data_IF_050383208393
#
_entry.id   IF_050383208393
#
_cell.length_a   1.000
_cell.length_b   1.000
_cell.length_c   1.000
_cell.angle_alpha   90.00
_cell.angle_beta   90.00
_cell.angle_gamma   90.00
#
_symmetry.space_group_name_H-M   'P 1'
#
loop_
_entity.id
_entity.type
_entity.pdbx_description
1 polymer ?
#
# COMPACT_ATOMS: atom_id res chain seq x y z
N UNK A 1 21.13 -12.20 -0.31
CA UNK A 1 21.75 -12.42 1.23
C UNK A 1 23.15 -10.79 1.14
N UNK A 2 22.45 -9.90 2.10
CA UNK A 2 23.43 -8.69 2.70
C UNK A 2 23.38 -8.79 3.81
N UNK A 3 24.82 -9.01 4.48
CA UNK A 3 24.67 -8.72 5.85
C UNK A 3 25.00 -7.52 6.13
N UNK A 4 24.09 -6.22 6.05
CA UNK A 4 24.70 -4.90 6.61
C UNK A 4 24.70 -4.84 8.12
N UNK A 5 25.67 -5.30 8.37
CA UNK A 5 26.71 -4.63 9.36
C UNK A 5 25.95 -4.89 10.98
N UNK A 6 26.46 -4.18 12.26
CA UNK A 6 25.40 -4.14 13.11
C UNK A 6 25.01 -2.82 13.63
N UNK A 7 24.39 -2.90 14.19
CA UNK A 7 23.63 -1.28 15.25
C UNK A 7 23.26 -1.84 16.34
N UNK A 8 24.91 -0.33 17.16
CA UNK A 8 24.93 -0.44 18.34
C UNK A 8 23.99 0.45 18.95
N UNK A 9 23.55 0.37 20.31
CA UNK A 9 22.26 0.47 20.42
C UNK A 9 21.52 0.35 21.90
N UNK A 10 21.08 1.17 22.57
CA UNK A 10 20.56 0.92 24.25
C UNK A 10 19.84 -0.29 24.45
N UNK A 11 19.72 -1.35 25.02
CA UNK A 11 19.16 -2.72 25.36
C UNK A 11 18.22 -2.06 26.51
N UNK A 12 17.90 -1.02 27.44
CA UNK A 12 17.39 -0.20 27.71
C UNK A 12 16.02 0.41 26.88
N UNK A 13 16.63 0.73 25.75
CA UNK A 13 15.53 1.93 25.02
C UNK A 13 14.83 0.87 24.06
N UNK A 14 15.48 -0.28 23.67
CA UNK A 14 14.55 -1.30 22.77
C UNK A 14 13.83 -2.32 23.72
N UNK A 15 14.23 -1.87 24.87
CA UNK A 15 12.85 -3.04 26.10
C UNK A 15 12.15 -2.27 26.49
N UNK A 16 12.15 -0.89 26.36
CA UNK A 16 11.01 0.05 26.82
C UNK A 16 9.97 0.82 25.35
N UNK A 17 10.96 0.67 24.25
CA UNK A 17 9.88 0.85 23.23
C UNK A 17 9.39 0.19 22.05
N UNK A 18 9.49 -1.19 22.28
CA UNK A 18 9.43 -2.03 21.54
C UNK A 18 8.72 -3.38 21.84
N UNK A 19 7.82 -4.16 21.51
CA UNK A 19 7.39 -5.28 22.53
C UNK A 19 8.47 -6.37 22.25
N UNK A 20 8.86 -6.20 20.94
CA UNK A 20 9.70 -7.50 20.41
C UNK A 20 10.74 -7.68 21.44
N UNK A 21 11.58 -6.50 21.55
CA UNK A 21 12.56 -6.62 21.90
C UNK A 21 12.39 -6.80 23.71
N UNK A 22 11.48 -5.76 24.09
CA UNK A 22 10.81 -6.30 25.39
C UNK A 22 10.35 -7.88 26.19
N UNK A 23 10.00 -8.44 25.28
CA UNK A 23 10.14 -10.10 25.31
C UNK A 23 11.37 -10.74 25.15
N UNK A 24 12.15 -10.34 23.99
CA UNK A 24 12.93 -11.15 23.90
C UNK A 24 14.06 -10.68 25.28
N UNK A 25 14.36 -9.77 25.77
CA UNK A 25 14.81 -9.43 27.34
C UNK A 25 14.66 -10.18 28.22
N UNK A 26 13.23 -9.96 28.43
CA UNK A 26 13.03 -10.06 29.59
C UNK A 26 12.80 -11.95 29.53
N UNK A 27 12.91 -12.36 28.07
CA UNK A 27 13.23 -13.99 28.06
C UNK A 27 14.38 -14.11 28.53
N UNK A 28 15.50 -13.74 28.19
CA UNK A 28 17.07 -13.55 28.00
C UNK A 28 17.58 -12.38 28.34
N UNK A 29 17.78 -12.07 29.72
CA UNK A 29 18.36 -10.71 30.23
C UNK A 29 19.71 -10.99 29.77
N UNK A 30 20.64 -11.90 29.18
CA UNK A 30 22.22 -12.00 29.02
C UNK A 30 21.81 -11.82 27.30
N UNK A 31 20.92 -11.60 26.51
CA UNK A 31 21.07 -11.84 25.10
C UNK A 31 22.01 -10.67 24.83
N UNK A 32 23.18 -10.67 24.27
CA UNK A 32 23.97 -9.44 23.74
C UNK A 32 23.85 -8.58 22.31
N UNK A 33 23.48 -9.51 21.45
CA UNK A 33 23.22 -9.83 20.11
C UNK A 33 21.78 -10.89 19.65
N UNK A 34 20.83 -9.49 18.54
CA UNK A 34 19.84 -10.14 17.80
C UNK A 34 19.61 -10.31 16.24
N UNK A 35 19.58 -11.23 15.40
CA UNK A 35 19.29 -10.39 13.80
C UNK A 35 18.11 -10.83 13.77
N UNK A 36 18.10 -9.29 13.04
CA UNK A 36 17.12 -9.21 11.54
C UNK A 36 16.67 -9.56 10.91
N UNK A 37 16.06 -10.00 10.30
CA UNK A 37 15.61 -10.73 8.31
C UNK A 37 15.54 -9.27 7.52
N UNK A 38 16.22 -7.56 7.81
CA UNK A 38 16.06 -6.84 7.29
C UNK A 38 17.37 -5.97 6.95
N UNK A 39 17.30 -5.03 5.94
CA UNK A 39 17.96 -4.24 5.52
C UNK A 39 18.18 -3.34 7.02
N UNK A 40 19.41 -2.96 7.25
CA UNK A 40 19.71 -1.74 8.37
C UNK A 40 19.37 -0.59 8.41
N UNK A 41 18.97 0.22 6.91
CA UNK A 41 18.34 1.30 6.55
C UNK A 41 16.65 1.73 7.12
N UNK A 42 16.51 0.24 6.70
CA UNK A 42 14.58 -0.17 7.20
C UNK A 42 14.86 -0.17 8.84
N UNK A 43 15.42 -0.95 9.92
CA UNK A 43 16.09 -0.99 11.07
C UNK A 43 16.08 0.22 11.86
N UNK A 44 16.96 0.82 11.04
CA UNK A 44 17.64 2.51 11.60
C UNK A 44 16.01 3.37 11.85
N UNK A 45 15.19 3.48 10.70
CA UNK A 45 14.03 3.97 10.49
C UNK A 45 13.19 3.39 11.37
N UNK A 46 12.95 2.19 11.61
CA UNK A 46 11.92 1.78 12.56
C UNK A 46 12.32 2.10 13.82
N UNK A 47 13.51 1.88 14.22
CA UNK A 47 14.12 2.32 15.39
C UNK A 47 14.30 4.05 16.22
N UNK A 48 14.19 4.57 15.26
CA UNK A 48 14.31 5.92 15.00
C UNK A 48 12.77 6.40 15.28
N UNK A 49 11.65 5.74 14.68
CA UNK A 49 10.50 5.78 15.07
C UNK A 49 10.06 5.50 16.64
N UNK A 50 10.47 4.39 16.99
CA UNK A 50 10.35 3.69 18.32
C UNK A 50 10.81 4.33 19.44
N UNK A 51 11.80 5.66 19.12
CA UNK A 51 12.42 5.71 19.92
C UNK A 51 12.71 7.47 19.74
N UNK A 52 12.08 8.11 18.97
CA UNK A 52 11.87 9.43 18.55
C UNK A 52 10.44 10.11 18.06
N UNK A 53 10.01 8.75 17.76
CA UNK A 53 8.38 9.31 17.39
C UNK A 53 8.43 9.82 15.89
N UNK A 54 9.53 9.98 15.27
CA UNK A 54 10.13 10.70 13.92
C UNK A 54 9.78 9.71 12.83
N UNK A 55 9.04 9.86 12.21
CA UNK A 55 8.86 9.51 10.46
C UNK A 55 9.23 10.11 9.52
N UNK A 56 10.57 9.61 9.00
CA UNK A 56 10.92 10.30 7.47
C UNK A 56 11.27 9.24 6.10
N UNK A 57 10.31 8.86 5.52
CA UNK A 57 10.71 7.94 4.46
C UNK A 57 9.21 8.33 3.63
N UNK A 58 10.11 8.45 2.03
CA UNK A 58 9.17 8.98 0.63
C UNK A 58 8.60 7.58 0.44
N UNK A 59 7.03 7.82 1.05
CA UNK A 59 6.09 6.92 0.39
C UNK A 59 6.15 7.10 -0.90
N UNK A 60 7.13 7.34 -2.20
CA UNK A 60 7.08 6.66 -3.29
C UNK A 60 8.07 5.78 -3.68
N UNK A 61 8.46 5.39 -2.62
CA UNK A 61 9.15 3.86 -2.65
C UNK A 61 8.56 2.57 -2.28
N UNK A 62 7.81 2.65 -3.24
CA UNK A 62 7.00 1.10 -2.23
C UNK A 62 7.33 -0.03 -2.21
N UNK A 63 8.58 -0.40 -2.43
CA UNK A 63 8.66 -1.86 -2.12
C UNK A 63 9.59 -1.42 -0.24
N UNK A 64 10.48 0.08 -0.27
CA UNK A 64 10.75 0.08 0.67
C UNK A 64 9.70 0.29 1.77
N UNK A 65 8.70 1.03 1.52
CA UNK A 65 7.34 1.11 2.35
C UNK A 65 6.86 -0.31 2.74
N UNK A 66 7.00 -1.50 2.28
CA UNK A 66 6.41 -3.04 2.44
C UNK A 66 7.45 -3.46 3.39
N UNK A 67 8.77 -3.58 3.32
CA UNK A 67 10.00 -3.58 3.99
C UNK A 67 10.11 -3.02 5.22
N UNK A 68 9.53 -1.96 5.15
CA UNK A 68 9.27 -1.25 6.58
C UNK A 68 8.12 -1.79 6.87
N UNK A 69 6.72 -1.71 6.75
CA UNK A 69 5.81 -1.90 7.37
C UNK A 69 5.88 -3.77 8.14
N UNK A 70 6.52 -4.27 7.51
CA UNK A 70 6.52 -5.91 8.01
C UNK A 70 7.94 -5.56 9.08
N UNK A 71 8.51 -4.86 9.06
CA UNK A 71 9.78 -4.55 9.97
C UNK A 71 9.10 -3.79 11.32
N UNK A 72 8.41 -3.03 11.17
CA UNK A 72 7.22 -2.78 12.21
C UNK A 72 6.53 -3.51 12.66
N UNK A 73 6.04 -4.56 12.05
CA UNK A 73 5.09 -5.92 12.51
C UNK A 73 5.96 -6.35 13.51
N UNK A 74 7.33 -6.84 13.00
CA UNK A 74 7.99 -7.46 13.51
C UNK A 74 8.92 -7.44 15.00
N UNK A 75 8.57 -5.98 15.06
CA UNK A 75 9.92 -5.46 16.03
C UNK A 75 8.68 -4.55 16.94
N UNK A 76 7.70 -4.29 16.61
CA UNK A 76 6.22 -3.91 17.40
C UNK A 76 6.59 -2.82 18.08
N UNK A 77 7.23 -1.19 17.75
CA UNK A 77 7.31 -0.47 18.21
C UNK A 77 5.54 0.47 18.80
N UNK A 78 5.76 0.63 19.93
CA UNK A 78 4.72 1.11 21.11
C UNK A 78 3.42 1.48 20.53
N UNK A 79 4.02 2.83 19.66
CA UNK A 79 2.60 3.48 18.40
C UNK A 79 2.73 2.79 17.43
N UNK A 80 3.16 1.43 16.99
CA UNK A 80 2.92 0.97 15.86
C UNK A 80 1.58 1.25 15.02
N UNK A 81 0.37 1.58 16.00
CA UNK A 81 -0.99 2.12 14.92
C UNK A 81 -0.93 3.37 14.33
N UNK A 82 0.25 4.18 15.13
CA UNK A 82 -0.23 5.94 14.53
C UNK A 82 0.85 5.73 12.97
N UNK A 83 1.79 5.14 13.18
CA UNK A 83 2.81 4.92 11.55
C UNK A 83 2.07 4.38 10.89
N UNK A 84 1.29 3.05 11.10
CA UNK A 84 0.50 2.41 9.94
C UNK A 84 -0.27 3.02 9.13
N UNK A 85 -1.32 3.95 10.38
CA UNK A 85 -2.38 5.11 9.25
C UNK A 85 -1.90 6.07 8.84
N UNK A 86 -1.15 6.67 9.26
CA UNK A 86 0.22 7.42 8.66
C UNK A 86 0.63 7.21 7.30
N UNK A 87 0.71 5.69 7.22
CA UNK A 87 1.24 5.13 5.91
C UNK A 87 -0.06 4.82 5.12
N UNK A 88 -0.90 4.38 5.64
CA UNK A 88 -1.95 3.89 4.95
C UNK A 88 -2.32 5.05 3.93
N UNK A 89 -2.61 6.59 5.10
CA UNK A 89 -2.99 7.42 3.94
C UNK A 89 -2.47 8.12 3.46
N UNK A 90 -0.93 8.20 3.57
CA UNK A 90 0.02 8.17 2.17
C UNK A 90 0.02 7.82 1.33
N UNK A 91 -0.07 6.48 1.44
CA UNK A 91 -0.34 5.55 0.32
C UNK A 91 -1.58 6.24 -0.67
N UNK A 92 -2.81 6.05 0.41
CA UNK A 92 -4.19 6.37 -0.15
C UNK A 92 -3.90 7.97 -1.15
N UNK A 93 -3.19 9.14 -0.80
CA UNK A 93 -3.14 10.54 -0.98
C UNK A 93 -2.11 9.92 -2.54
N UNK A 94 -1.56 8.99 -2.69
CA UNK A 94 -0.48 8.94 -3.61
C UNK A 94 -1.40 8.21 -5.01
N UNK A 95 -1.92 7.51 -4.73
CA UNK A 95 -3.47 7.49 -5.45
C UNK A 95 -4.24 8.08 -5.98
N UNK A 96 -4.24 9.19 -4.81
CA UNK A 96 -6.13 10.57 -5.39
C UNK A 96 -4.88 11.41 -5.72
N UNK A 97 -3.81 11.79 -5.66
CA UNK A 97 -3.04 12.67 -6.20
C UNK A 97 -3.22 12.09 -8.25
N UNK A 98 -3.37 11.14 -8.03
CA UNK A 98 -3.60 10.28 -9.75
C UNK A 98 -5.16 10.63 -9.89
N UNK A 99 -6.21 10.90 -8.94
CA UNK A 99 -7.86 11.16 -9.83
C UNK A 99 -8.26 12.36 -9.65
N UNK A 100 -7.23 13.41 -8.68
CA UNK A 100 -7.40 14.91 -9.12
C UNK A 100 -7.64 15.28 -11.04
N UNK A 101 -7.89 15.08 -11.45
CA UNK A 101 -9.01 15.74 -12.30
C UNK A 101 -9.62 14.76 -13.39
N UNK A 102 -11.31 15.31 -13.51
CA UNK A 102 -12.51 15.22 -14.41
C UNK A 102 -12.97 16.22 -14.37
N UNK A 103 -12.61 17.18 -14.50
CA UNK A 103 -13.41 18.23 -15.07
C UNK A 103 -12.63 19.50 -16.36
N UNK A 104 -11.76 19.47 -15.43
CA UNK A 104 -11.12 21.00 -16.67
C UNK A 104 -9.65 20.44 -16.96
N UNK A 105 -9.56 20.27 -18.37
CA UNK A 105 -8.10 20.51 -19.05
C UNK A 105 -6.67 19.64 -18.24
N UNK A 106 -6.28 18.78 -19.80
CA UNK A 106 -4.81 18.59 -20.08
C UNK A 106 -3.60 19.84 -19.11
N UNK A 107 -2.98 18.94 -18.40
CA UNK A 107 -1.06 19.60 -18.33
C UNK A 107 -0.79 18.71 -17.18
N UNK A 108 0.17 17.57 -17.42
CA UNK A 108 0.86 17.15 -16.42
C UNK A 108 0.69 16.36 -15.04
N UNK A 109 -0.58 15.35 -15.30
CA UNK A 109 -0.75 14.34 -14.14
C UNK A 109 0.22 13.42 -14.56
N UNK A 110 0.76 12.69 -13.15
CA UNK A 110 1.55 11.35 -13.19
C UNK A 110 0.13 10.52 -12.84
N UNK A 111 -0.77 10.05 -14.03
CA UNK A 111 -1.36 8.94 -13.54
C UNK A 111 -0.72 7.41 -13.02
N UNK A 112 -0.68 7.11 -11.73
CA UNK A 112 -0.17 5.99 -11.50
C UNK A 112 -0.09 5.16 -12.13
N UNK A 113 0.80 4.45 -12.74
CA UNK A 113 1.25 3.42 -13.58
C UNK A 113 0.61 1.84 -12.71
N UNK A 114 0.35 0.73 -13.43
CA UNK A 114 -0.71 -0.44 -13.29
C UNK A 114 0.68 -0.82 -12.37
N UNK A 115 1.59 -0.91 -12.53
CA UNK A 115 2.80 -1.53 -11.31
C UNK A 115 2.72 -1.18 -10.15
N UNK A 116 2.82 0.34 -9.77
CA UNK A 116 2.64 0.84 -8.58
C UNK A 116 1.45 0.90 -8.35
N UNK A 117 0.15 0.78 -8.82
CA UNK A 117 -1.27 0.21 -8.16
C UNK A 117 -1.33 -1.19 -7.73
N UNK A 118 -0.62 -2.49 -8.46
CA UNK A 118 -0.44 -3.63 -7.83
C UNK A 118 0.31 -3.86 -6.87
N UNK A 119 1.69 -3.26 -6.46
CA UNK A 119 2.16 -2.95 -5.55
C UNK A 119 1.68 -2.67 -4.57
N UNK A 120 0.94 -1.57 -4.42
CA UNK A 120 -0.18 -1.14 -3.58
C UNK A 120 -1.19 -1.49 -3.17
N UNK A 121 -1.93 -2.53 -3.71
CA UNK A 121 -2.78 -3.02 -4.23
C UNK A 121 -1.98 -4.49 -2.74
N UNK A 122 -1.27 -4.93 -3.13
CA UNK A 122 -0.61 -6.18 -2.46
C UNK A 122 -0.17 -5.63 -1.34
N UNK A 123 0.25 -4.35 -0.86
CA UNK A 123 0.42 -3.75 0.61
C UNK A 123 -0.75 -3.80 1.37
N UNK A 124 -1.82 -3.36 0.76
CA UNK A 124 -2.91 -2.84 1.10
C UNK A 124 -3.85 -4.09 1.61
N UNK A 125 -3.50 -5.51 0.69
CA UNK A 125 -3.49 -6.71 1.05
C UNK A 125 -3.04 -7.25 2.53
N UNK A 126 -1.87 -7.72 1.89
CA UNK A 126 -0.86 -7.95 3.26
C UNK A 126 -1.22 -7.53 4.61
N UNK A 127 -1.13 -6.24 4.42
CA UNK A 127 -1.70 -5.54 6.04
C UNK A 127 -2.97 -4.75 6.12
N UNK A 128 -3.86 -5.64 5.58
CA UNK A 128 -5.10 -5.75 6.03
C UNK A 128 -5.94 -3.92 5.76
N UNK A 129 -5.53 -2.89 5.33
CA UNK A 129 -5.65 -1.71 4.91
C UNK A 129 -7.33 -1.66 4.08
N UNK A 130 -8.36 -2.16 4.74
CA UNK A 130 -9.30 -2.11 3.80
C UNK A 130 -9.87 -0.89 3.00
N UNK A 131 -9.53 0.62 3.73
CA UNK A 131 -10.42 1.20 2.85
C UNK A 131 -9.13 1.48 1.08
N UNK A 132 -7.74 1.50 1.29
CA UNK A 132 -6.85 1.44 0.67
C UNK A 132 -6.60 -0.06 -0.25
N UNK A 133 -7.05 -1.25 0.37
CA UNK A 133 -7.46 -2.16 -0.94
C UNK A 133 -8.60 -2.18 -1.70
N UNK A 134 -9.88 -1.38 -1.04
CA UNK A 134 -11.01 -0.96 -2.14
C UNK A 134 -10.68 0.18 -2.94
N UNK A 135 -10.23 0.86 -2.35
CA UNK A 135 -9.19 2.25 -3.37
C UNK A 135 -9.28 2.04 -4.82
N UNK A 136 -7.77 1.27 -4.31
CA UNK A 136 -6.87 0.39 -5.45
C UNK A 136 -7.49 -0.66 -6.31
N UNK A 137 -8.28 -1.62 -5.93
CA UNK A 137 -9.04 -2.88 -6.31
C UNK A 137 -10.06 -1.85 -7.57
N UNK A 138 -10.80 -1.13 -7.27
CA UNK A 138 -11.81 0.12 -7.51
C UNK A 138 -10.92 0.84 -9.40
N UNK A 139 -9.59 1.40 -8.87
CA UNK A 139 -8.66 1.99 -9.51
C UNK A 139 -8.30 1.20 -10.34
N UNK A 140 -7.68 0.15 -10.57
CA UNK A 140 -7.62 -1.09 -11.10
C UNK A 140 -8.68 -1.53 -12.45
N UNK A 141 -9.98 -2.47 -11.88
CA UNK A 141 -10.91 -2.48 -12.41
C UNK A 141 -11.46 -1.37 -13.59
N UNK A 142 -11.09 -0.12 -13.13
CA UNK A 142 -12.03 1.02 -13.98
C UNK A 142 -11.03 1.16 -15.01
N UNK A 143 -9.46 1.24 -14.73
CA UNK A 143 -8.71 1.69 -15.74
C UNK A 143 -7.73 0.90 -16.37
N UNK A 144 -7.89 -0.06 -15.46
CA UNK A 144 -5.99 -1.20 -16.05
C UNK A 144 -6.37 -2.30 -16.06
N UNK A 145 -7.76 -2.82 -16.05
CA UNK A 145 -8.22 -4.26 -15.34
C UNK A 145 -7.91 -5.20 -16.79
N UNK A 146 -7.95 -4.82 -17.94
CA UNK A 146 -7.29 -5.88 -19.49
C UNK A 146 -6.39 -5.82 -18.91
N UNK A 147 -5.01 -4.68 -19.10
CA UNK A 147 -3.74 -4.87 -19.24
C UNK A 147 -2.78 -5.51 -17.98
N UNK A 148 -3.96 -5.55 -16.41
CA UNK A 148 -4.07 -6.24 -15.13
C UNK A 148 -3.96 -8.02 -15.13
N UNK A 149 -4.90 -8.46 -16.07
CA UNK A 149 -5.34 -9.69 -16.84
C UNK A 149 -4.23 -10.34 -17.55
N UNK A 150 -3.83 -9.79 -18.27
CA UNK A 150 -2.52 -9.67 -19.71
C UNK A 150 -1.02 -10.03 -18.50
N UNK A 151 -0.51 -8.79 -17.31
CA UNK A 151 0.51 -9.01 -17.11
C UNK A 151 1.10 -9.45 -15.62
N UNK A 152 -0.41 -9.71 -15.37
CA UNK A 152 -0.17 -10.86 -14.07
C UNK A 152 -1.46 -11.70 -13.66
N UNK A 153 -0.84 -12.82 -14.13
CA UNK A 153 -2.06 -14.32 -13.92
C UNK A 153 -1.07 -15.50 -13.78
N UNK A 154 -1.67 -16.74 -13.70
CA UNK A 154 -0.97 -17.66 -13.37
C UNK A 154 0.53 -18.17 -14.36
N UNK A 155 0.36 -17.89 -15.57
CA UNK A 155 1.82 -18.15 -16.11
C UNK A 155 3.00 -16.31 -16.31
N UNK A 156 2.84 -15.77 -15.47
CA UNK A 156 3.50 -14.56 -15.12
C UNK A 156 4.54 -15.39 -14.28
N UNK A 157 5.82 -14.91 -14.54
CA UNK A 157 7.18 -15.24 -14.05
C UNK A 157 7.61 -14.17 -13.35
N UNK A 158 8.79 -14.63 -12.64
CA UNK A 158 9.15 -13.27 -11.14
C UNK A 158 7.97 -12.47 -10.54
N UNK A 159 8.57 -10.94 -10.69
CA UNK A 159 7.71 -10.29 -9.33
C UNK A 159 6.17 -10.45 -9.62
N UNK A 160 5.47 -10.44 -11.07
CA UNK A 160 4.06 -10.33 -11.75
C UNK A 160 3.77 -11.84 -11.45
N UNK A 161 4.40 -12.98 -11.29
CA UNK A 161 3.59 -14.17 -11.09
C UNK A 161 3.72 -14.25 -8.99
N UNK A 162 4.65 -13.79 -8.72
CA UNK A 162 4.60 -13.36 -6.99
C UNK A 162 3.18 -12.81 -6.63
N UNK A 163 3.13 -11.59 -7.29
CA UNK A 163 1.93 -10.53 -7.01
C UNK A 163 1.19 -11.60 -7.44
N UNK A 164 0.61 -11.98 -8.37
CA UNK A 164 -0.32 -12.74 -8.91
C UNK A 164 -0.87 -13.28 -7.57
N UNK A 165 0.04 -14.73 -7.36
CA UNK A 165 0.15 -15.32 -6.49
C UNK A 165 -0.65 -15.25 -5.27
N UNK A 166 -0.06 -14.22 -4.33
CA UNK A 166 -0.52 -13.21 -3.33
C UNK A 166 -2.01 -13.01 -3.39
N UNK A 167 -2.28 -12.34 -4.42
CA UNK A 167 -3.56 -11.78 -4.66
C UNK A 167 -4.50 -12.62 -5.08
N UNK A 168 -4.04 -13.56 -5.28
CA UNK A 168 -5.37 -14.46 -5.76
C UNK A 168 -5.30 -16.05 -4.85
N UNK A 169 -5.19 -15.46 -3.81
CA UNK A 169 -5.34 -16.31 -2.35
C UNK A 169 -5.70 -15.48 -1.31
N UNK A 170 -6.41 -15.98 -0.32
CA UNK A 170 -7.18 -15.78 0.48
C UNK A 170 -7.49 -16.68 1.60
N UNK A 171 -6.95 -16.37 3.16
CA UNK A 171 -7.17 -17.05 4.11
C UNK A 171 -8.18 -17.63 4.38
N UNK A 172 -9.47 -16.87 4.17
CA UNK A 172 -10.77 -17.07 4.43
C UNK A 172 -11.62 -17.46 3.50
N UNK A 173 -11.73 -17.54 2.44
CA UNK A 173 -12.18 -17.70 1.10
C UNK A 173 -12.00 -17.40 -0.39
N UNK A 174 -11.87 -18.35 -1.40
CA UNK A 174 -11.34 -17.88 -2.58
C UNK A 174 -12.11 -16.98 -3.36
N UNK A 175 -13.42 -16.66 -3.42
CA UNK A 175 -13.84 -15.86 -3.82
C UNK A 175 -13.78 -14.30 -3.33
N UNK A 176 -13.27 -14.33 -1.72
CA UNK A 176 -12.47 -12.61 -1.45
C UNK A 176 -10.94 -12.65 -1.65
N UNK A 177 -10.83 -13.39 -2.80
CA UNK A 177 -8.73 -13.13 -2.84
C UNK A 177 -9.24 -11.68 -3.70
N UNK A 178 -8.43 -10.98 -3.66
CA UNK A 178 -8.30 -9.69 -4.53
C UNK A 178 -8.76 -10.13 -6.18
N UNK A 179 -8.24 -10.67 -6.80
CA UNK A 179 -8.11 -11.15 -8.29
C UNK A 179 -9.34 -11.45 -8.31
N UNK A 180 -10.29 -12.36 -7.94
CA UNK A 180 -11.81 -12.65 -8.03
C UNK A 180 -12.93 -11.64 -7.60
N UNK A 181 -12.98 -10.63 -6.51
CA UNK A 181 -13.64 -9.43 -6.33
C UNK A 181 -13.09 -8.62 -7.61
N UNK A 182 -12.38 -8.70 -7.97
CA UNK A 182 -11.85 -7.33 -9.58
C UNK A 182 -12.84 -7.79 -9.83
N UNK A 183 -12.26 -8.97 -10.92
CA UNK A 183 -13.44 -10.17 -11.75
C UNK A 183 -14.42 -10.13 -11.81
N UNK A 184 -15.14 -9.37 -10.63
CA UNK A 184 -16.26 -10.26 -10.32
C UNK A 184 -17.08 -8.60 -10.60
N UNK A 185 -16.37 -7.81 -9.90
CA UNK A 185 -16.87 -5.76 -10.06
C UNK A 185 -16.35 -5.77 -11.60
N UNK A 186 -15.72 -6.15 -11.95
CA UNK A 186 -15.59 -6.15 -13.97
C UNK A 186 -16.80 -6.55 -14.83
N UNK A 187 -16.49 -7.64 -14.23
CA UNK A 187 -18.36 -8.08 -15.39
C UNK A 187 -19.26 -7.12 -15.18
N UNK A 188 -19.48 -6.83 -13.59
CA UNK A 188 -20.85 -6.27 -13.26
C UNK A 188 -20.84 -4.59 -13.60
N UNK A 189 -19.24 -4.12 -14.30
CA UNK A 189 -19.35 -2.68 -15.27
C UNK A 189 -20.19 -2.99 -16.35
N UNK A 190 -20.10 -4.09 -17.12
CA UNK A 190 -21.19 -3.90 -18.35
C UNK A 190 -22.85 -3.70 -18.18
N UNK A 191 -23.19 -4.24 -16.86
CA UNK A 191 -24.41 -4.18 -16.29
C UNK A 191 -25.11 -2.80 -15.98
N UNK A 192 -24.39 -1.74 -15.25
CA UNK A 192 -24.18 -0.60 -15.25
C UNK A 192 -24.68 0.77 -15.98
N UNK A 193 -25.84 0.82 -16.08
CA UNK A 193 -26.41 2.26 -16.16
C UNK A 193 -25.95 3.58 -16.12
N UNK A 194 -25.41 4.36 -16.69
CA UNK A 194 -25.49 5.87 -16.43
C UNK A 194 -27.12 6.46 -15.58
N UNK A 195 -26.65 6.23 -13.70
CA UNK A 195 -27.58 6.84 -13.27
C UNK A 195 -27.51 8.23 -12.31
N UNK A 196 -26.26 8.70 -12.68
CA UNK A 196 -25.99 10.15 -12.25
C UNK A 196 -26.02 11.08 -13.56
N UNK A 197 -27.24 11.96 -13.34
CA UNK A 197 -27.04 13.47 -14.58
C UNK A 197 -27.32 14.76 -13.95
N UNK A 198 -25.72 15.48 -13.78
CA UNK A 198 -25.86 16.58 -13.44
C UNK A 198 -26.51 17.65 -14.34
N UNK A 199 -27.00 18.74 -14.23
CA UNK A 199 -27.46 19.80 -14.99
C UNK A 199 -26.27 20.70 -14.92
N UNK A 200 -25.55 20.68 -16.39
CA UNK A 200 -24.89 21.53 -16.53
C UNK A 200 -25.46 23.29 -16.90
N UNK A 201 -25.79 24.31 -15.66
CA UNK A 201 -26.22 25.13 -15.64
C UNK A 201 -25.21 26.16 -16.79
N UNK A 202 -25.75 25.89 -18.20
CA UNK A 202 -25.21 27.17 -19.02
C UNK A 202 -26.63 27.55 -20.09
N UNK A 203 -27.31 28.45 -19.38
CA UNK A 203 -28.93 28.35 -20.47
C UNK A 203 -28.08 28.82 -21.60
N UNK A 204 -28.58 28.11 -22.97
CA UNK A 204 -28.03 28.85 -24.58
C UNK A 204 -28.30 30.39 -24.18
N UNK A 205 -27.22 30.98 -24.98
CA UNK A 205 -27.20 31.83 -25.29
C UNK A 205 -28.17 32.27 -26.41
N UNK A 206 -29.19 32.80 -26.03
CA UNK A 206 -30.17 32.83 -27.27
C UNK A 206 -29.94 34.29 -27.88
N UNK A 207 -29.34 33.60 -29.46
CA UNK A 207 -28.89 34.35 -30.09
C UNK A 207 -30.06 35.32 -31.01
N UNK A 208 -30.71 36.35 -30.98
CA UNK A 208 -31.34 36.65 -31.45
C UNK A 208 -31.00 37.49 -33.20
N UNK A 209 -31.43 36.89 -33.77
CA UNK A 209 -31.16 37.35 -35.29
C UNK A 209 -32.08 38.55 -35.59
N UNK A 210 -31.39 39.36 -36.57
CA UNK A 210 -31.66 40.90 -36.57
C UNK A 210 -32.80 40.69 -37.49
#
# INVERSE_FOLDING_TARGET
MANDGEIKTSKYLLYLSTNYFHELITANPFASSVVLDFNRDIIEKVLDFAFKGIYNMEVQLIDKVRKFLRCVRRIKPLKQTEIINHISVKLNETLQQSREISITIQQNWKSINLDDAVKILDIAYEQQFANLLDSTMNLIVDQYFIDFRLMYNEHSEGENGELFRRLSHSEIADFLAPTNVMLTSYRKRGSVTRILKYKTSVPPKRQFIE
#
